data_IF_588064619596
#
_entry.id   IF_588064619596
#
_cell.length_a   1.000
_cell.length_b   1.000
_cell.length_c   1.000
_cell.angle_alpha   90.00
_cell.angle_beta   90.00
_cell.angle_gamma   90.00
#
_symmetry.space_group_name_H-M   'P 1'
#
loop_
_entity.id
_entity.type
_entity.pdbx_description
1 polymer ?
#
# COMPACT_ATOMS: atom_id res chain seq x y z
N UNK A 1 -0.97 -6.54 14.51
CA UNK A 1 0.42 -7.17 13.64
C UNK A 1 0.64 -8.66 14.29
N UNK A 2 0.42 -9.15 15.77
CA UNK A 2 0.80 -10.61 15.83
C UNK A 2 -0.54 -11.99 15.13
N UNK A 3 -1.46 -11.55 15.24
CA UNK A 3 -2.61 -11.75 14.11
C UNK A 3 -2.46 -11.76 12.30
N UNK A 4 -1.63 -11.25 11.81
CA UNK A 4 -1.35 -11.45 10.60
C UNK A 4 -0.05 -12.61 10.28
N UNK A 5 0.09 -13.20 11.28
CA UNK A 5 1.24 -14.15 11.65
C UNK A 5 0.13 -15.56 12.28
N UNK A 6 -0.70 -15.83 12.59
CA UNK A 6 -1.30 -16.72 13.21
C UNK A 6 -2.46 -17.38 11.36
N UNK A 7 -2.67 -18.30 12.23
CA UNK A 7 -3.26 -19.09 11.41
C UNK A 7 -4.55 -18.77 10.36
N UNK A 8 -4.65 -19.04 9.12
CA UNK A 8 -5.41 -18.22 8.00
C UNK A 8 -5.20 -16.49 7.75
N UNK A 9 -4.04 -15.95 9.00
CA UNK A 9 -3.73 -14.91 8.37
C UNK A 9 -4.69 -13.50 8.45
N UNK A 10 -5.78 -13.22 9.68
CA UNK A 10 -6.75 -13.17 9.78
C UNK A 10 -6.53 -11.53 9.75
N UNK A 11 -5.56 -10.93 10.37
CA UNK A 11 -4.90 -9.47 10.31
C UNK A 11 -4.78 -8.96 9.54
N UNK A 12 -4.03 -9.86 7.99
CA UNK A 12 -3.74 -9.02 7.15
C UNK A 12 -4.92 -8.76 6.25
N UNK A 13 -6.19 -9.61 6.17
CA UNK A 13 -7.43 -9.63 5.86
C UNK A 13 -8.32 -8.30 6.54
N UNK A 14 -8.12 -8.01 7.21
CA UNK A 14 -8.25 -7.25 8.15
C UNK A 14 -7.98 -5.79 7.77
N UNK A 15 -6.42 -5.84 7.10
CA UNK A 15 -6.07 -4.90 6.64
C UNK A 15 -6.09 -4.55 5.34
N UNK A 16 -6.18 -5.75 4.68
CA UNK A 16 -6.77 -5.21 3.15
C UNK A 16 -8.12 -4.68 2.94
N UNK A 17 -9.09 -4.95 3.26
CA UNK A 17 -9.94 -4.00 3.81
C UNK A 17 -10.00 -3.01 3.98
N UNK A 18 -9.29 -2.89 5.28
CA UNK A 18 -9.05 -1.03 5.62
C UNK A 18 -8.26 -0.18 4.50
N UNK A 19 -7.53 -0.83 3.65
CA UNK A 19 -6.88 -0.70 2.47
C UNK A 19 -7.59 0.11 1.54
N UNK A 20 -8.59 -1.11 0.99
CA UNK A 20 -10.07 -0.76 -0.08
C UNK A 20 -10.89 0.44 0.49
N UNK A 21 -11.17 0.62 1.76
CA UNK A 21 -11.57 1.56 2.08
C UNK A 21 -11.48 2.78 2.22
N UNK A 22 -9.78 2.89 2.44
CA UNK A 22 -9.46 3.90 2.62
C UNK A 22 -8.67 4.24 1.40
N UNK A 23 -8.57 3.70 0.54
CA UNK A 23 -8.60 4.00 -1.15
C UNK A 23 -9.71 4.62 -1.69
N UNK A 24 -11.14 3.98 -1.63
CA UNK A 24 -12.63 4.73 -2.11
C UNK A 24 -12.47 5.50 -1.14
N UNK A 25 -12.15 6.30 -0.11
CA UNK A 25 -12.37 7.40 0.80
C UNK A 25 -11.51 8.61 -0.33
N UNK A 26 -10.57 8.26 -0.37
CA UNK A 26 -9.19 8.90 -0.72
C UNK A 26 -8.74 9.61 -2.04
N UNK A 27 -9.06 8.53 -3.01
CA UNK A 27 -9.33 8.52 -4.74
C UNK A 27 -10.56 7.18 -4.99
N UNK A 28 -11.45 7.90 -4.74
CA UNK A 28 -12.58 7.39 -5.61
C UNK A 28 -12.83 7.16 -6.52
N UNK A 29 -11.74 7.75 -7.74
CA UNK A 29 -11.61 7.22 -9.30
C UNK A 29 -11.07 6.16 -9.24
N UNK A 30 -9.85 6.10 -8.73
CA UNK A 30 -9.11 4.94 -8.65
C UNK A 30 -10.13 3.85 -8.69
N UNK A 31 -10.45 3.70 -7.39
CA UNK A 31 -11.44 2.39 -6.71
C UNK A 31 -12.28 2.36 -7.50
N UNK A 32 -13.16 3.06 -8.72
CA UNK A 32 -14.39 2.71 -9.38
C UNK A 32 -13.47 2.21 -10.57
N UNK A 33 -12.68 2.64 -10.83
CA UNK A 33 -11.74 2.04 -11.94
C UNK A 33 -11.21 0.77 -12.20
N UNK A 34 -10.95 0.33 -10.96
CA UNK A 34 -10.62 -0.92 -10.49
C UNK A 34 -11.72 -1.75 -10.19
N UNK A 35 -13.08 -1.32 -9.63
CA UNK A 35 -14.30 -1.90 -9.71
C UNK A 35 -14.89 -2.12 -11.20
N UNK A 36 -14.80 -1.17 -12.16
CA UNK A 36 -14.89 -1.41 -13.55
C UNK A 36 -14.13 -2.25 -14.30
N UNK A 37 -12.73 -2.42 -14.49
CA UNK A 37 -11.87 -3.50 -14.54
C UNK A 37 -11.85 -4.91 -14.24
N UNK A 38 -12.40 -4.98 -12.85
CA UNK A 38 -12.47 -6.34 -11.93
C UNK A 38 -11.64 -6.89 -11.35
N UNK A 39 -10.81 -5.51 -11.10
CA UNK A 39 -9.53 -5.51 -9.99
C UNK A 39 -9.85 -5.99 -8.78
N UNK A 40 -9.86 -6.82 -7.86
CA UNK A 40 -10.09 -7.65 -6.50
C UNK A 40 -8.74 -6.80 -5.40
N UNK A 41 -8.87 -5.71 -4.91
CA UNK A 41 -7.83 -5.39 -3.50
C UNK A 41 -6.84 -6.63 -2.76
N UNK A 42 -7.99 -7.78 -3.03
CA UNK A 42 -7.02 -9.10 -2.38
C UNK A 42 -5.81 -9.49 -2.91
N UNK A 43 -5.88 -8.79 -4.51
CA UNK A 43 -4.76 -9.80 -5.16
C UNK A 43 -3.29 -9.23 -5.26
N UNK A 44 -3.10 -7.41 -5.30
CA UNK A 44 -2.12 -7.25 -4.95
C UNK A 44 -1.64 -6.60 -4.01
N UNK A 45 -2.18 -6.12 -2.90
CA UNK A 45 -1.48 -5.27 -1.92
C UNK A 45 -1.26 -6.74 -0.28
N UNK A 46 -1.35 -7.93 -0.96
CA UNK A 46 -1.43 -8.88 0.19
C UNK A 46 -0.02 -8.90 0.89
N UNK A 47 0.91 -8.68 -0.08
CA UNK A 47 2.71 -8.89 0.10
C UNK A 47 3.04 -7.10 0.70
N UNK A 48 2.09 -6.32 0.42
CA UNK A 48 2.11 -5.20 1.30
C UNK A 48 1.89 -5.21 2.58
N UNK A 49 0.94 -5.31 2.81
CA UNK A 49 0.43 -6.22 4.49
C UNK A 49 1.39 -6.92 5.35
N UNK A 50 2.12 -7.46 4.64
CA UNK A 50 2.68 -8.82 4.94
C UNK A 50 3.89 -8.31 5.29
N UNK A 51 4.87 -7.50 4.54
CA UNK A 51 6.16 -7.41 4.45
C UNK A 51 6.07 -5.87 4.49
N UNK A 52 5.22 -4.83 5.21
CA UNK A 52 5.32 -3.43 5.60
C UNK A 52 5.94 -2.93 4.37
N UNK A 53 5.76 -3.40 2.91
CA UNK A 53 6.42 -2.83 1.64
C UNK A 53 7.82 -2.85 1.68
N UNK A 54 8.51 -3.08 2.51
CA UNK A 54 9.83 -3.42 2.20
C UNK A 54 10.38 -3.93 0.90
N UNK A 55 9.34 -5.06 0.17
CA UNK A 55 9.48 -5.63 -0.96
C UNK A 55 9.27 -4.96 -2.25
N UNK A 56 8.90 -3.39 -1.82
CA UNK A 56 8.13 -3.01 -3.44
C UNK A 56 8.86 -1.53 -3.06
N UNK A 57 9.82 -1.08 -2.46
CA UNK A 57 10.79 0.31 -2.08
C UNK A 57 12.17 -0.89 -1.94
N UNK A 58 13.01 0.69 -2.41
CA UNK A 58 14.54 0.19 -1.87
C UNK A 58 15.07 0.06 -1.00
N UNK A 59 16.17 -0.49 -0.20
CA UNK A 59 16.32 -0.95 1.03
C UNK A 59 16.19 0.30 2.10
N UNK A 60 17.15 1.52 1.45
CA UNK A 60 17.22 2.23 2.10
C UNK A 60 16.55 3.46 2.75
N UNK A 61 15.17 3.14 1.49
CA UNK A 61 13.90 3.71 1.40
C UNK A 61 12.98 2.83 2.61
N UNK A 62 13.44 2.05 2.60
CA UNK A 62 12.42 1.31 3.50
C UNK A 62 13.02 1.36 4.96
N UNK A 63 14.24 1.06 5.45
CA UNK A 63 14.89 1.88 6.57
C UNK A 63 14.39 3.26 6.83
N UNK A 64 14.44 4.10 6.02
CA UNK A 64 13.72 5.25 6.34
C UNK A 64 12.37 5.97 6.78
N UNK A 65 11.03 4.60 6.45
CA UNK A 65 9.80 4.41 6.50
C UNK A 65 9.82 3.65 7.90
N UNK A 66 10.94 2.42 8.24
CA UNK A 66 11.13 1.84 9.77
C UNK A 66 11.28 2.93 10.54
N UNK A 67 12.10 3.77 10.20
CA UNK A 67 12.30 5.06 11.57
C UNK A 67 11.09 5.37 11.99
N UNK A 68 9.93 5.98 11.17
CA UNK A 68 8.84 6.31 11.19
C UNK A 68 7.72 5.41 11.86
N UNK A 69 7.90 4.26 11.44
CA UNK A 69 7.02 3.18 12.02
C UNK A 69 7.24 2.50 13.51
N UNK A 70 8.68 2.83 13.76
CA UNK A 70 9.24 2.57 14.86
C UNK A 70 8.53 3.98 16.33
N UNK A 71 8.63 4.98 15.68
CA UNK A 71 8.03 6.01 15.93
C UNK A 71 6.61 5.58 16.28
N UNK A 72 6.26 5.64 15.93
CA UNK A 72 4.30 5.28 15.63
C UNK A 72 3.74 3.64 16.42
N UNK A 73 5.14 3.06 17.28
CA UNK A 73 4.14 1.65 17.56
C UNK A 73 3.18 2.14 18.55
N UNK A 74 3.35 2.88 19.61
CA UNK A 74 2.28 3.41 20.63
C UNK A 74 1.16 3.70 20.01
N UNK A 75 0.63 4.13 19.19
CA UNK A 75 -0.05 5.29 18.38
C UNK A 75 -0.84 3.99 17.20
N UNK A 76 -0.56 3.08 16.98
CA UNK A 76 -1.30 2.15 16.36
C UNK A 76 -0.54 2.30 14.77
N UNK A 77 0.60 1.44 14.44
CA UNK A 77 1.61 1.31 13.66
C UNK A 77 0.51 0.21 12.40
N UNK A 78 -0.16 -0.49 12.57
CA UNK A 78 -0.79 -0.86 12.03
C UNK A 78 -2.23 -0.24 10.74
N UNK A 79 -2.87 0.59 11.82
CA UNK A 79 -3.60 1.65 10.76
C UNK A 79 -3.02 2.71 10.46
N UNK A 80 -1.52 3.27 11.11
CA UNK A 80 -0.85 4.09 9.88
C UNK A 80 -0.29 3.80 8.53
N UNK A 81 0.01 1.98 8.89
CA UNK A 81 0.70 1.29 7.59
C UNK A 81 -0.51 1.68 6.59
N UNK A 82 -1.93 1.38 6.62
CA UNK A 82 -2.98 0.86 5.87
C UNK A 82 -3.03 2.03 5.19
N UNK A 83 -2.91 3.57 5.84
CA UNK A 83 -2.87 4.51 4.90
C UNK A 83 -1.53 5.00 4.19
N UNK A 84 -0.22 4.58 4.51
CA UNK A 84 0.69 4.05 4.21
C UNK A 84 0.90 4.25 2.75
N UNK A 85 -0.07 2.74 2.89
CA UNK A 85 -0.22 2.34 1.73
C UNK A 85 -0.91 2.65 0.58
N UNK A 86 -2.42 3.18 1.15
CA UNK A 86 -2.97 3.98 0.57
C UNK A 86 -2.64 4.95 -0.41
N UNK A 87 -2.05 6.03 0.43
CA UNK A 87 -0.72 7.08 -0.37
C UNK A 87 0.07 6.31 -1.46
N UNK A 88 0.58 5.30 -1.20
CA UNK A 88 2.00 4.99 -1.93
C UNK A 88 1.36 4.31 -3.15
N UNK A 89 -0.21 3.85 -2.80
CA UNK A 89 -0.83 3.73 -4.55
C UNK A 89 -0.96 4.80 -5.20
N UNK A 90 -1.70 5.83 -4.44
CA UNK A 90 -2.75 7.06 -5.05
C UNK A 90 -1.05 7.57 -5.95
N UNK A 91 0.11 7.66 -5.55
CA UNK A 91 1.07 7.85 -6.55
C UNK A 91 1.44 7.55 -8.01
N UNK A 92 0.66 6.66 -8.37
CA UNK A 92 0.59 5.81 -9.26
C UNK A 92 -1.32 6.24 -10.07
N UNK A 93 -1.73 6.77 -9.79
CA UNK A 93 -3.25 6.52 -9.27
C UNK A 93 -3.91 7.52 -11.04
N UNK A 94 -3.06 8.44 -11.45
CA UNK A 94 -3.46 8.70 -12.98
C UNK A 94 -2.79 7.82 -14.24
N UNK A 95 -1.72 7.15 -13.76
CA UNK A 95 -0.95 5.92 -14.68
C UNK A 95 -2.10 4.91 -14.38
N UNK A 96 -2.58 4.40 -13.55
CA UNK A 96 -3.64 3.36 -13.55
C UNK A 96 -5.15 3.39 -13.83
N UNK A 97 -5.45 4.71 -13.98
CA UNK A 97 -6.60 4.82 -14.72
C UNK A 97 -6.58 4.85 -16.24
N UNK A 98 -5.48 5.04 -16.82
CA UNK A 98 -5.17 4.45 -18.02
C UNK A 98 -4.89 3.12 -18.80
N UNK A 99 -4.96 2.21 -17.74
CA UNK A 99 -4.34 0.72 -17.56
C UNK A 99 -5.69 -0.23 -17.67
N UNK A 100 -5.71 -1.17 -18.49
CA UNK A 100 -6.60 -2.17 -18.08
C UNK A 100 -6.45 -3.46 -17.10
N UNK A 101 -7.37 -4.09 -16.86
CA UNK A 101 -6.89 -5.30 -15.59
C UNK A 101 -5.56 -5.76 -15.80
N UNK A 102 -4.70 -6.50 -17.09
CA UNK A 102 -3.91 -7.16 -17.20
C UNK A 102 -2.51 -6.29 -16.91
N UNK A 103 -2.56 -4.92 -17.25
CA UNK A 103 -1.62 -3.97 -17.41
C UNK A 103 -1.62 -3.90 -15.70
N UNK A 104 -2.55 -3.45 -15.26
CA UNK A 104 -2.52 -2.83 -13.96
C UNK A 104 -2.19 -4.12 -13.14
N UNK A 105 -2.67 -4.88 -12.74
CA UNK A 105 -2.04 -6.34 -12.03
C UNK A 105 -0.10 -6.29 -12.60
N UNK A 106 0.23 -6.21 -13.39
CA UNK A 106 1.64 -6.38 -13.53
C UNK A 106 2.10 -5.33 -13.24
N UNK A 107 1.67 -4.17 -13.18
CA UNK A 107 2.02 -2.95 -12.70
C UNK A 107 2.45 -3.03 -11.10
N UNK A 108 0.91 -3.28 -10.54
CA UNK A 108 0.84 -3.37 -9.50
C UNK A 108 2.03 -4.22 -8.31
N UNK A 109 2.25 -5.64 -9.37
CA UNK A 109 3.21 -6.69 -9.12
C UNK A 109 4.74 -5.89 -8.78
N UNK A 110 5.03 -4.77 -9.71
CA UNK A 110 6.34 -4.06 -10.08
C UNK A 110 6.13 -2.97 -10.21
N UNK A 111 6.11 -2.28 -8.83
CA UNK A 111 5.85 -1.02 -8.99
C UNK A 111 7.36 -0.29 -8.98
N UNK A 112 7.16 1.41 -9.97
CA UNK A 112 9.16 1.62 -10.48
C UNK A 112 9.20 2.83 -9.49
N UNK A 113 10.29 1.68 -8.15
CA UNK A 113 10.41 2.57 -6.87
C UNK A 113 11.99 2.79 -6.99
N UNK A 114 12.73 1.58 -7.95
CA UNK A 114 14.22 1.91 -8.22
C UNK A 114 14.95 2.87 -7.71
N UNK A 115 14.32 4.10 -8.26
CA UNK A 115 15.47 5.46 -7.83
C UNK A 115 14.73 5.98 -7.15
N UNK A 116 13.60 5.92 -6.39
CA UNK A 116 13.48 6.41 -4.95
C UNK A 116 14.01 6.60 -3.66
N UNK A 117 14.40 7.50 -2.98
CA UNK A 117 14.83 7.93 -1.94
C UNK A 117 13.87 8.55 -0.93
N UNK A 118 15.20 8.87 0.21
CA UNK A 118 14.13 9.21 1.35
C UNK A 118 12.94 10.68 1.20
N UNK A 119 13.02 11.57 -0.10
CA UNK A 119 12.33 12.45 0.21
C UNK A 119 10.95 12.04 -0.57
N UNK A 120 10.95 11.20 -1.38
CA UNK A 120 9.70 10.20 -1.50
C UNK A 120 8.78 9.30 -0.32
N UNK A 121 9.51 8.80 0.35
CA UNK A 121 9.26 8.44 1.23
C UNK A 121 8.64 9.24 2.22
N UNK A 122 9.30 10.73 2.67
CA UNK A 122 8.62 11.33 3.32
C UNK A 122 7.41 12.32 2.98
N UNK A 123 7.40 12.53 1.41
CA UNK A 123 6.34 13.01 0.95
C UNK A 123 5.13 11.95 1.19
N UNK A 124 4.82 10.80 1.31
CA UNK A 124 4.29 9.33 1.34
C UNK A 124 3.59 9.42 2.68
N UNK A 125 5.04 9.73 3.58
CA UNK A 125 4.68 9.73 5.21
C UNK A 125 3.62 11.06 5.40
N UNK A 126 4.04 11.79 5.05
CA UNK A 126 3.36 13.27 5.44
C UNK A 126 2.07 13.67 4.99
N UNK A 127 1.30 12.38 3.98
CA UNK A 127 0.32 12.33 3.32
C UNK A 127 -0.91 11.56 3.96
N UNK A 128 0.17 10.74 4.87
CA UNK A 128 -0.30 9.64 5.21
C UNK A 128 -1.42 9.87 6.55
#
# INVERSE_FOLDING_TARGET
MQDNYTENQPGVYRSLNKLKDIVRRIDARLYAHFEGIGIDFLQFPFRWMNCMLIREIPLDCAIRLWDTYIAELDNGIVSFHEYVSAVFLSVWSEQLLKMDYQESLLFLQRLPTSNWGNAEIDAVISKA
#
